data_IF_438574977447
#
_entry.id   IF_438574977447
#
_cell.length_a   1.000
_cell.length_b   1.000
_cell.length_c   1.000
_cell.angle_alpha   90.00
_cell.angle_beta   90.00
_cell.angle_gamma   90.00
#
_symmetry.space_group_name_H-M   'P 1'
#
loop_
_entity.id
_entity.type
_entity.pdbx_description
1 polymer ?
#
# COMPACT_ATOMS: atom_id res chain seq x y z
N UNK A 1 -4.73 41.31 19.02
CA UNK A 1 -4.36 41.19 17.77
C UNK A 1 -3.20 39.99 17.78
N UNK A 2 -4.41 38.98 16.95
CA UNK A 2 -4.07 37.47 16.48
C UNK A 2 -2.86 36.67 17.61
N UNK A 3 -3.74 35.57 17.90
CA UNK A 3 -4.03 34.24 17.57
C UNK A 3 -3.32 33.16 17.15
N UNK A 4 -3.28 32.43 17.34
CA UNK A 4 -3.65 30.90 16.94
C UNK A 4 -2.09 30.02 15.79
N UNK A 5 -1.68 29.02 16.46
CA UNK A 5 -1.27 27.92 16.04
C UNK A 5 -1.60 26.39 16.87
N UNK A 6 -2.80 25.94 16.41
CA UNK A 6 -3.59 25.00 16.81
C UNK A 6 -3.77 23.99 15.60
N UNK A 7 -2.54 23.08 15.25
CA UNK A 7 -2.68 21.74 14.37
C UNK A 7 -3.46 21.17 14.63
N UNK A 8 -4.48 20.89 14.54
CA UNK A 8 -5.23 19.96 14.65
C UNK A 8 -5.27 19.29 12.72
N UNK A 9 -4.72 18.31 12.76
CA UNK A 9 -4.75 16.72 12.13
C UNK A 9 -6.18 16.85 11.74
N UNK A 10 -6.28 17.32 9.81
CA UNK A 10 -7.38 16.89 8.81
C UNK A 10 -7.31 15.86 8.37
N UNK A 11 -8.18 14.78 8.76
CA UNK A 11 -8.39 13.74 8.25
C UNK A 11 -8.77 14.73 6.69
N UNK A 12 -7.75 13.96 5.44
CA UNK A 12 -7.73 14.56 4.12
C UNK A 12 -9.00 14.10 3.41
N UNK A 13 -9.69 12.69 3.54
CA UNK A 13 -10.69 12.73 2.91
C UNK A 13 -12.24 12.11 3.37
N UNK A 14 -12.61 13.74 3.98
CA UNK A 14 -14.07 13.71 4.79
C UNK A 14 -14.52 14.01 3.44
N UNK A 15 -15.40 13.44 2.98
CA UNK A 15 -16.61 13.88 1.17
C UNK A 15 -16.95 15.11 1.34
N UNK A 16 -17.01 15.91 0.92
CA UNK A 16 -17.91 17.15 1.24
C UNK A 16 -17.61 17.72 -0.22
N UNK A 17 -18.87 17.90 -0.84
CA UNK A 17 -19.48 18.37 -2.32
C UNK A 17 -18.72 19.77 -2.55
N UNK A 18 -17.99 19.52 -3.53
CA UNK A 18 -17.42 21.06 -3.63
C UNK A 18 -18.27 21.64 -5.11
N UNK A 19 -19.02 22.71 -4.19
CA UNK A 19 -19.87 24.04 -4.97
C UNK A 19 -19.03 24.26 -6.05
N UNK A 20 -19.35 24.21 -7.15
CA UNK A 20 -18.86 24.80 -9.08
C UNK A 20 -17.77 26.16 -8.53
N UNK A 21 -16.46 25.75 -8.34
CA UNK A 21 -16.08 27.12 -8.86
C UNK A 21 -14.56 26.11 -10.02
N UNK A 22 -14.74 27.04 -11.41
CA UNK A 22 -13.92 26.32 -12.26
C UNK A 22 -12.24 26.28 -11.84
N UNK A 23 -11.57 25.54 -11.56
CA UNK A 23 -10.03 25.32 -11.00
C UNK A 23 -9.77 24.88 -12.37
N UNK A 24 -8.77 25.27 -13.37
CA UNK A 24 -8.24 24.60 -14.69
C UNK A 24 -7.36 22.99 -14.22
N UNK A 25 -7.99 22.14 -15.54
CA UNK A 25 -7.84 20.89 -15.10
C UNK A 25 -6.60 20.35 -14.80
N UNK A 26 -6.29 20.63 -13.35
CA UNK A 26 -5.22 20.02 -12.76
C UNK A 26 -6.09 18.10 -12.69
N UNK A 27 -5.62 17.06 -13.42
CA UNK A 27 -6.29 15.81 -13.00
C UNK A 27 -5.47 15.57 -11.46
N UNK A 28 -6.69 14.77 -10.56
CA UNK A 28 -6.28 14.64 -9.31
C UNK A 28 -5.33 13.76 -9.03
N UNK A 29 -4.06 14.14 -8.52
CA UNK A 29 -2.89 13.09 -8.21
C UNK A 29 -3.39 11.97 -7.70
N UNK A 30 -3.09 10.89 -8.83
CA UNK A 30 -3.28 9.33 -7.98
C UNK A 30 -2.49 9.16 -7.17
N UNK A 31 -2.78 8.37 -5.85
CA UNK A 31 -1.93 8.31 -5.09
C UNK A 31 -1.41 6.42 -5.39
N UNK A 32 0.04 6.40 -5.05
CA UNK A 32 0.39 5.03 -5.30
C UNK A 32 0.05 3.86 -3.93
N UNK A 33 -0.30 2.90 -3.78
CA UNK A 33 -0.40 1.55 -3.32
C UNK A 33 1.03 0.45 -3.34
N UNK A 34 1.28 0.61 -1.53
CA UNK A 34 2.53 -0.16 -1.82
C UNK A 34 1.75 -1.07 -0.77
N UNK A 35 1.84 -2.88 -1.45
CA UNK A 35 1.37 -3.82 -0.79
C UNK A 35 2.53 -4.51 -0.05
N UNK A 36 3.01 -4.95 0.78
CA UNK A 36 3.50 -5.95 1.56
C UNK A 36 3.26 -7.42 1.98
N UNK A 37 3.21 -8.17 1.23
CA UNK A 37 2.72 -9.53 1.70
C UNK A 37 4.12 -10.22 2.47
N UNK A 38 3.17 -11.22 3.38
CA UNK A 38 3.86 -11.25 4.43
C UNK A 38 2.51 -12.15 5.82
N UNK A 39 2.70 -13.18 6.52
CA UNK A 39 1.88 -13.82 7.62
C UNK A 39 1.71 -12.63 8.86
N UNK A 40 0.83 -12.62 9.70
CA UNK A 40 0.18 -11.61 10.99
C UNK A 40 0.99 -13.00 11.82
N UNK A 41 1.13 -11.82 12.73
CA UNK A 41 2.03 -12.84 14.34
C UNK A 41 3.18 -13.00 14.12
N UNK A 42 3.82 -13.25 15.53
CA UNK A 42 5.64 -12.90 16.07
C UNK A 42 5.50 -14.17 15.81
N UNK A 43 5.22 -15.80 15.84
CA UNK A 43 6.02 -16.60 14.76
C UNK A 43 6.57 -16.73 13.67
N UNK A 44 5.93 -15.43 12.37
CA UNK A 44 6.45 -15.03 11.22
C UNK A 44 7.67 -14.30 11.02
N UNK A 45 7.52 -13.10 12.40
CA UNK A 45 8.71 -12.26 12.31
C UNK A 45 10.12 -13.02 11.73
N UNK A 46 10.66 -11.98 11.25
CA UNK A 46 12.33 -12.77 10.57
C UNK A 46 11.94 -13.81 9.86
N UNK A 47 11.27 -14.51 9.33
CA UNK A 47 10.93 -15.43 8.32
C UNK A 47 11.08 -14.87 6.74
N UNK A 48 11.60 -15.66 5.90
CA UNK A 48 11.90 -15.17 4.62
C UNK A 48 10.57 -14.55 3.98
N UNK A 49 9.32 -14.80 4.67
CA UNK A 49 8.34 -15.00 3.71
C UNK A 49 7.32 -13.94 4.49
N UNK A 50 8.31 -13.01 4.72
CA UNK A 50 7.91 -11.68 5.67
C UNK A 50 8.29 -10.75 5.11
N UNK A 51 9.52 -10.68 4.15
CA UNK A 51 10.40 -10.00 3.59
C UNK A 51 9.46 -8.50 2.89
N UNK A 52 8.41 -8.75 2.46
CA UNK A 52 7.21 -7.87 1.88
C UNK A 52 6.78 -7.27 3.38
N UNK A 53 6.56 -7.45 4.05
CA UNK A 53 6.34 -6.86 5.72
C UNK A 53 7.38 -5.92 6.11
N UNK A 54 8.74 -6.20 5.78
CA UNK A 54 9.93 -5.53 6.80
C UNK A 54 10.59 -4.45 5.23
N UNK A 55 10.09 -4.84 4.18
CA UNK A 55 10.29 -3.70 3.31
C UNK A 55 9.02 -2.58 3.37
N UNK A 56 7.52 -2.98 3.49
CA UNK A 56 6.80 -1.62 3.90
C UNK A 56 7.08 -1.30 5.37
N UNK A 57 7.33 -1.65 5.98
CA UNK A 57 8.24 -1.29 7.71
C UNK A 57 9.31 -0.18 7.48
N UNK A 58 10.16 -0.68 6.52
CA UNK A 58 11.79 -0.02 6.53
C UNK A 58 11.03 1.76 5.50
N UNK A 59 9.89 0.96 4.56
CA UNK A 59 10.14 2.66 3.99
C UNK A 59 9.17 3.49 4.57
N UNK A 60 8.06 2.80 5.58
CA UNK A 60 7.48 3.56 6.04
C UNK A 60 7.92 4.34 7.47
N UNK A 61 8.89 3.89 8.13
CA UNK A 61 9.70 4.37 8.66
C UNK A 61 10.79 5.62 8.00
N UNK A 62 11.52 5.10 7.22
CA UNK A 62 12.19 5.98 5.96
C UNK A 62 11.47 7.46 5.49
N UNK A 63 10.20 7.47 5.75
CA UNK A 63 9.12 8.23 5.07
C UNK A 63 8.65 9.06 6.47
N UNK A 64 8.60 8.47 7.53
CA UNK A 64 7.83 8.64 9.07
C UNK A 64 6.19 8.75 8.51
N UNK A 65 5.73 7.77 7.91
CA UNK A 65 4.07 7.33 7.74
C UNK A 65 4.20 6.16 8.53
N UNK A 66 3.00 6.64 9.83
CA UNK A 66 3.00 5.54 10.97
C UNK A 66 2.00 4.68 10.20
N UNK A 67 1.98 3.05 10.10
CA UNK A 67 0.86 1.87 10.19
C UNK A 67 -0.03 1.53 11.22
N UNK A 68 -0.92 2.37 11.40
CA UNK A 68 -1.98 2.30 12.48
C UNK A 68 -3.59 1.89 12.39
N UNK A 69 -3.90 2.07 11.49
CA UNK A 69 -4.99 2.02 10.29
C UNK A 69 -5.35 0.47 10.32
N UNK A 70 -6.35 0.02 10.83
CA UNK A 70 -7.09 -1.43 10.40
C UNK A 70 -8.13 -0.91 9.63
N UNK A 71 -7.60 -1.67 8.50
CA UNK A 71 -8.82 -1.56 7.09
C UNK A 71 -8.83 -2.98 6.17
N UNK A 72 -9.67 -3.24 5.76
CA UNK A 72 -9.74 -4.18 4.57
C UNK A 72 -8.94 -5.26 5.14
N UNK A 73 -9.08 -5.57 6.20
CA UNK A 73 -7.95 -6.88 6.92
C UNK A 73 -6.42 -6.55 6.84
N UNK A 74 -5.88 -5.61 6.43
CA UNK A 74 -4.91 -4.93 6.56
C UNK A 74 -4.23 -3.82 7.64
N UNK A 75 -2.99 -3.97 7.72
CA UNK A 75 -2.30 -2.99 8.68
C UNK A 75 -2.21 -1.74 7.61
N UNK A 76 -2.60 -0.41 8.18
CA UNK A 76 -2.70 0.55 6.78
C UNK A 76 -1.73 1.99 7.48
N UNK A 77 -1.12 2.37 6.33
CA UNK A 77 -1.35 3.89 6.74
C UNK A 77 -1.24 4.68 5.57
N UNK A 78 -1.09 6.12 5.59
CA UNK A 78 -0.90 7.11 4.02
C UNK A 78 -0.05 8.09 4.62
N UNK A 79 0.43 8.58 3.52
CA UNK A 79 1.87 9.98 3.60
C UNK A 79 1.73 10.57 2.28
N UNK A 80 2.85 11.04 2.00
CA UNK A 80 3.49 11.73 1.00
C UNK A 80 4.79 11.65 0.84
N UNK A 81 4.91 11.36 -0.28
CA UNK A 81 6.83 11.33 -0.58
C UNK A 81 6.22 12.21 -1.81
N UNK A 82 7.69 13.17 -2.01
CA UNK A 82 7.46 14.14 -3.08
C UNK A 82 6.26 14.95 -3.78
N UNK A 83 5.53 15.29 -2.50
CA UNK A 83 4.31 15.69 -3.19
C UNK A 83 3.07 14.94 -4.07
N UNK A 84 3.66 13.31 -3.74
CA UNK A 84 2.61 12.37 -4.55
C UNK A 84 2.50 11.71 -2.94
N UNK A 85 1.24 11.38 -3.30
CA UNK A 85 0.08 10.74 -2.15
C UNK A 85 0.35 9.27 -2.55
N UNK A 86 0.26 8.76 -0.55
CA UNK A 86 1.14 6.85 -0.79
C UNK A 86 0.37 6.67 0.56
N UNK A 87 0.22 5.23 0.22
CA UNK A 87 -0.73 4.08 0.42
C UNK A 87 0.02 3.06 1.03
N UNK A 88 -0.07 2.22 2.06
CA UNK A 88 1.25 1.52 2.35
C UNK A 88 0.39 0.19 3.36
N UNK A 89 0.64 -0.46 2.94
CA UNK A 89 -0.69 -1.88 3.27
C UNK A 89 0.16 -3.14 3.68
N UNK A 90 -0.11 -3.50 4.76
CA UNK A 90 0.25 -4.70 5.46
C UNK A 90 -0.86 -5.78 5.77
N UNK A 91 -1.46 -6.57 4.63
CA UNK A 91 -2.34 -7.88 4.65
C UNK A 91 -2.31 -8.31 5.85
N UNK A 92 -3.16 -8.41 7.07
CA UNK A 92 -3.13 -9.04 8.15
C UNK A 92 -3.91 -10.36 8.37
N UNK A 93 -3.86 -10.89 6.83
CA UNK A 93 -4.33 -12.24 6.51
C UNK A 93 -2.80 -13.36 6.48
N UNK A 94 -3.57 -14.64 6.49
CA UNK A 94 -2.42 -15.73 5.90
C UNK A 94 -1.93 -15.13 4.48
N UNK A 95 -0.64 -15.27 4.30
CA UNK A 95 -0.21 -15.26 2.53
C UNK A 95 -1.16 -15.88 1.81
N UNK A 96 -1.61 -17.04 2.09
CA UNK A 96 -2.71 -17.67 0.56
C UNK A 96 -4.09 -16.84 0.66
N UNK A 97 -4.37 -16.30 1.38
CA UNK A 97 -5.69 -15.03 1.88
C UNK A 97 -5.53 -13.84 1.51
N UNK A 98 -4.11 -13.22 1.01
CA UNK A 98 -3.84 -11.92 0.40
C UNK A 98 -4.93 -11.43 -0.09
N UNK A 99 -4.91 -12.01 -1.53
CA UNK A 99 -6.67 -11.65 -2.12
C UNK A 99 -7.54 -10.86 -1.03
N UNK A 100 -7.90 -11.67 -0.01
CA UNK A 100 -9.40 -11.03 0.66
C UNK A 100 -8.87 -9.45 0.87
N UNK A 101 -7.76 -9.05 1.10
CA UNK A 101 -7.43 -7.76 1.85
C UNK A 101 -7.36 -6.73 0.34
N UNK A 102 -6.54 -7.17 -0.24
CA UNK A 102 -5.90 -6.16 -1.40
C UNK A 102 -6.70 -6.08 -2.45
N UNK A 103 -7.69 -7.01 -2.81
CA UNK A 103 -8.59 -6.37 -4.20
C UNK A 103 -9.87 -5.43 -3.68
N UNK A 104 -10.42 -5.82 -2.41
CA UNK A 104 -10.66 -4.49 -1.91
C UNK A 104 -10.33 -3.26 -1.16
N UNK A 105 -9.03 -3.46 -1.62
CA UNK A 105 -8.66 -1.99 -1.08
C UNK A 105 -8.35 -0.92 -2.30
N UNK A 106 -7.63 -2.13 -3.46
CA UNK A 106 -7.82 -1.42 -4.79
C UNK A 106 -8.67 -0.85 -5.22
N UNK A 107 -9.69 -1.64 -5.28
CA UNK A 107 -10.95 -1.34 -5.47
C UNK A 107 -12.04 0.22 -4.77
N UNK A 108 -11.66 -0.43 -3.55
CA UNK A 108 -11.72 1.24 -2.65
C UNK A 108 -11.84 2.48 -3.16
N UNK A 109 -10.14 2.22 -3.25
CA UNK A 109 -9.52 3.70 -3.89
C UNK A 109 -9.89 3.95 -5.21
N UNK A 110 -10.30 3.03 -6.00
CA UNK A 110 -10.03 3.09 -7.51
C UNK A 110 -9.01 3.12 -8.43
N UNK A 111 -8.25 2.54 -8.17
CA UNK A 111 -6.38 2.67 -8.16
C UNK A 111 -6.48 1.51 -9.60
N UNK A 112 -5.69 2.35 -10.82
CA UNK A 112 -5.28 1.29 -11.91
C UNK A 112 -3.98 0.56 -11.21
N UNK A 113 -3.98 -0.72 -12.18
CA UNK A 113 -3.10 -1.54 -12.13
C UNK A 113 -1.59 -0.98 -11.61
N UNK A 114 -1.32 0.09 -12.68
CA UNK A 114 -0.03 0.43 -13.00
C UNK A 114 0.40 1.69 -11.88
N UNK A 115 -0.44 1.59 -10.79
CA UNK A 115 -0.29 2.47 -9.71
C UNK A 115 -0.55 1.54 -7.91
N UNK A 116 -0.34 0.29 -8.61
CA UNK A 116 -0.36 -0.66 -7.31
C UNK A 116 1.21 -1.85 -7.17
N UNK A 117 2.06 -1.39 -6.19
CA UNK A 117 3.16 -2.25 -6.15
C UNK A 117 3.06 -3.27 -5.28
N UNK A 118 3.35 -4.14 -5.17
CA UNK A 118 3.05 -5.51 -4.39
C UNK A 118 4.91 -6.22 -4.40
N UNK A 119 5.22 -6.11 -3.18
CA UNK A 119 6.44 -7.15 -2.45
C UNK A 119 5.99 -8.05 -1.81
N UNK A 120 6.79 -8.87 -1.68
CA UNK A 120 6.95 -10.30 -1.93
C UNK A 120 8.37 -11.44 -1.96
N UNK A 121 8.22 -12.29 -1.46
CA UNK A 121 9.40 -13.41 -1.43
C UNK A 121 9.24 -13.31 -2.76
N UNK A 122 10.64 -13.99 -3.45
CA UNK A 122 10.96 -14.67 -5.14
C UNK A 122 12.02 -16.10 -4.39
N UNK A 123 11.15 -16.93 -4.33
CA UNK A 123 12.18 -18.47 -4.10
C UNK A 123 13.46 -18.34 -5.70
N UNK A 124 12.83 -17.76 -6.37
CA UNK A 124 13.79 -18.40 -7.23
C UNK A 124 14.96 -17.33 -7.47
N UNK A 125 15.15 -15.91 -6.81
CA UNK A 125 15.84 -14.99 -6.60
C UNK A 125 17.08 -15.44 -5.75
N UNK A 126 18.46 -15.49 -6.28
CA UNK A 126 19.07 -15.28 -4.73
C UNK A 126 19.13 -14.34 -3.52
N UNK A 127 19.57 -14.55 -2.81
CA UNK A 127 18.95 -14.06 -1.12
C UNK A 127 19.78 -12.22 -1.52
N UNK A 128 19.22 -11.29 -1.40
CA UNK A 128 19.58 -9.81 -0.97
C UNK A 128 19.55 -9.38 -2.69
N UNK A 129 18.99 -10.17 -3.60
CA UNK A 129 18.32 -9.37 -5.15
C UNK A 129 17.20 -9.03 -5.71
N UNK A 130 16.94 -7.69 -5.57
CA UNK A 130 15.50 -7.60 -5.82
C UNK A 130 15.48 -7.30 -7.65
N UNK A 131 14.27 -7.64 -7.65
CA UNK A 131 13.45 -7.89 -9.27
C UNK A 131 12.23 -6.88 -9.33
N UNK A 132 12.26 -6.11 -10.21
CA UNK A 132 11.32 -5.19 -10.46
C UNK A 132 10.73 -5.63 -11.87
N UNK A 133 9.23 -6.16 -11.64
CA UNK A 133 8.79 -6.85 -12.91
C UNK A 133 7.12 -5.82 -12.98
N UNK A 134 7.05 -5.67 -14.33
CA UNK A 134 6.08 -4.56 -14.33
C UNK A 134 4.30 -5.12 -14.44
N UNK A 135 4.49 -6.95 -15.50
CA UNK A 135 3.55 -7.70 -15.18
C UNK A 135 4.27 -9.20 -14.14
N UNK A 136 3.53 -9.33 -13.12
CA UNK A 136 4.27 -10.62 -12.73
C UNK A 136 3.09 -11.76 -13.60
N UNK A 137 3.92 -12.49 -14.63
CA UNK A 137 3.77 -14.32 -14.65
C UNK A 137 3.79 -14.93 -13.12
N UNK A 138 2.75 -15.73 -12.74
CA UNK A 138 3.49 -16.70 -12.00
C UNK A 138 4.63 -17.77 -12.78
N UNK A 139 5.82 -18.01 -12.16
CA UNK A 139 6.71 -18.79 -12.14
C UNK A 139 6.58 -20.18 -12.02
N UNK A 140 5.32 -20.82 -12.85
CA UNK A 140 5.72 -21.97 -12.89
C UNK A 140 4.56 -22.59 -13.74
N UNK A 141 4.92 -23.59 -14.82
CA UNK A 141 4.10 -24.00 -15.93
C UNK A 141 3.26 -24.89 -15.48
N UNK A 142 1.48 -24.81 -15.90
CA UNK A 142 0.96 -25.74 -16.33
C UNK A 142 -0.98 -25.74 -16.14
N UNK A 143 -1.52 -25.77 -16.64
CA UNK A 143 -2.87 -26.46 -16.14
C UNK A 143 -3.94 -25.05 -16.12
N UNK A 144 -4.30 -24.23 -17.13
CA UNK A 144 -6.02 -23.78 -17.48
C UNK A 144 -7.11 -23.42 -16.60
N UNK A 145 -8.34 -22.63 -16.84
CA UNK A 145 -7.94 -21.05 -17.17
C UNK A 145 -9.00 -20.71 -16.42
N UNK A 146 -9.05 -19.08 -16.48
CA UNK A 146 -10.68 -18.72 -15.68
C UNK A 146 -10.64 -17.53 -14.52
#
# INVERSE_FOLDING_TARGET
MSEMLSNRLVPFLSKRCFSSLQTSSLSPIQPWLFIGLGNPGEKYQSTRHNVGFDMIDAFAQSQGIPLTTHYFKALFGEGMVDGIPVLLAKPQTYMNLSGESVGPLAAYYKLPLNRILVAFDDMDLPCGVLRLQPKGGFGRHNGLPG
#
